data_IF_451072583595
#
_entry.id   IF_451072583595
#
_cell.length_a   1.000
_cell.length_b   1.000
_cell.length_c   1.000
_cell.angle_alpha   90.00
_cell.angle_beta   90.00
_cell.angle_gamma   90.00
#
_symmetry.space_group_name_H-M   'P 1'
#
loop_
_entity.id
_entity.type
_entity.pdbx_description
1 polymer ?
#
# COMPACT_ATOMS: atom_id res chain seq x y z
N UNK A 1 -29.17 55.56 -62.44
CA UNK A 1 -28.64 55.51 -61.14
C UNK A 1 -29.33 53.92 -60.36
N UNK A 2 -28.62 53.14 -60.19
CA UNK A 2 -28.94 51.95 -59.57
C UNK A 2 -27.70 51.46 -58.64
N UNK A 3 -27.51 51.55 -57.96
CA UNK A 3 -26.78 51.39 -56.92
C UNK A 3 -26.11 49.76 -56.81
N UNK A 4 -24.83 49.18 -56.50
CA UNK A 4 -24.76 47.94 -56.19
C UNK A 4 -24.44 47.96 -54.88
N UNK A 5 -24.83 46.28 -54.26
CA UNK A 5 -24.92 46.28 -53.12
C UNK A 5 -23.57 45.38 -52.95
N UNK A 6 -22.97 45.19 -51.56
CA UNK A 6 -21.88 44.15 -51.47
C UNK A 6 -22.41 42.54 -51.19
N UNK A 7 -21.14 41.94 -52.59
CA UNK A 7 -20.87 40.59 -52.03
C UNK A 7 -20.70 39.81 -50.28
N UNK A 8 -21.34 39.52 -49.81
CA UNK A 8 -21.15 39.02 -48.59
C UNK A 8 -20.93 37.73 -49.31
N UNK A 9 -19.79 37.27 -48.63
CA UNK A 9 -18.93 36.06 -49.11
C UNK A 9 -18.99 35.71 -47.86
N UNK A 10 -19.56 34.94 -47.01
CA UNK A 10 -19.33 33.93 -45.88
C UNK A 10 -18.09 32.78 -45.85
N UNK A 11 -17.14 33.14 -44.91
CA UNK A 11 -15.88 32.24 -44.87
C UNK A 11 -15.92 30.71 -44.27
N UNK A 12 -16.12 30.11 -45.25
CA UNK A 12 -16.33 28.46 -44.96
C UNK A 12 -15.24 28.36 -42.99
N UNK A 13 -16.35 28.31 -42.27
CA UNK A 13 -15.49 28.07 -41.06
C UNK A 13 -13.97 26.75 -41.29
N UNK A 14 -12.94 26.86 -40.86
CA UNK A 14 -12.55 25.85 -40.64
C UNK A 14 -12.55 24.93 -39.38
N UNK A 15 -12.95 23.75 -39.97
CA UNK A 15 -13.08 23.00 -38.76
C UNK A 15 -11.43 22.71 -37.74
N UNK A 16 -11.73 23.27 -36.83
CA UNK A 16 -11.02 23.07 -35.93
C UNK A 16 -10.37 22.18 -35.11
N UNK A 17 -10.20 21.14 -35.48
CA UNK A 17 -9.72 19.54 -34.90
C UNK A 17 -9.78 20.03 -33.22
N UNK A 18 -10.58 20.03 -32.49
CA UNK A 18 -10.18 19.90 -31.46
C UNK A 18 -9.75 18.71 -30.46
N UNK A 19 -8.49 18.81 -30.52
CA UNK A 19 -7.39 17.83 -29.59
C UNK A 19 -8.08 17.84 -28.56
N UNK A 20 -8.22 16.58 -28.24
CA UNK A 20 -9.12 16.05 -26.87
C UNK A 20 -8.04 16.59 -25.67
N UNK A 21 -8.33 17.18 -24.93
CA UNK A 21 -7.97 17.95 -23.95
C UNK A 21 -6.63 16.82 -23.36
N UNK A 22 -5.71 17.45 -22.52
CA UNK A 22 -4.34 16.56 -22.34
C UNK A 22 -5.02 15.44 -21.44
N UNK A 23 -5.75 15.67 -20.40
CA UNK A 23 -6.48 14.57 -19.56
C UNK A 23 -7.68 13.74 -20.38
N UNK A 24 -8.03 14.07 -20.99
CA UNK A 24 -9.09 12.76 -21.78
C UNK A 24 -8.19 12.19 -22.62
N UNK A 25 -7.01 12.87 -23.14
CA UNK A 25 -6.10 11.17 -23.71
C UNK A 25 -5.79 10.32 -22.62
N UNK A 26 -5.23 10.84 -21.40
CA UNK A 26 -4.87 10.28 -20.68
C UNK A 26 -5.75 9.25 -20.03
N UNK A 27 -7.11 9.72 -19.93
CA UNK A 27 -7.83 8.80 -19.38
C UNK A 27 -8.06 7.88 -20.45
N UNK A 28 -8.21 7.81 -21.72
CA UNK A 28 -8.41 7.19 -22.99
C UNK A 28 -7.28 6.09 -22.77
N UNK A 29 -5.88 6.20 -22.65
CA UNK A 29 -4.86 5.41 -22.55
C UNK A 29 -4.80 4.40 -21.12
N UNK A 30 -4.84 5.08 -20.32
CA UNK A 30 -5.56 4.53 -19.42
C UNK A 30 -6.64 3.37 -19.24
N UNK A 31 -7.54 3.80 -19.43
CA UNK A 31 -8.92 2.28 -19.92
C UNK A 31 -8.47 1.84 -20.91
N UNK A 32 -7.66 2.17 -21.74
CA UNK A 32 -7.09 1.00 -22.63
C UNK A 32 -6.50 0.08 -22.22
N UNK A 33 -5.31 0.31 -21.14
CA UNK A 33 -4.60 -0.49 -19.95
C UNK A 33 -5.88 -1.31 -19.36
N UNK A 34 -6.92 -0.54 -18.36
CA UNK A 34 -7.69 -1.38 -17.75
C UNK A 34 -8.36 -2.57 -18.97
N UNK A 35 -8.97 -2.01 -19.82
CA UNK A 35 -9.43 -2.92 -20.52
C UNK A 35 -8.68 -4.41 -21.23
N UNK A 36 -7.32 -3.75 -21.92
CA UNK A 36 -6.47 -4.97 -21.76
C UNK A 36 -6.32 -6.23 -20.38
N UNK A 37 -6.09 -6.09 -19.46
CA UNK A 37 -6.59 -6.87 -18.76
C UNK A 37 -7.63 -7.37 -18.32
N UNK A 38 -8.83 -7.25 -19.01
CA UNK A 38 -9.98 -7.65 -19.05
C UNK A 38 -9.89 -8.29 -20.00
N UNK A 39 -9.76 -8.10 -21.39
CA UNK A 39 -9.52 -9.00 -22.29
C UNK A 39 -8.86 -9.79 -22.72
N UNK A 40 -7.45 -9.98 -21.83
CA UNK A 40 -6.47 -11.16 -21.91
C UNK A 40 -5.42 -10.29 -23.23
N UNK A 41 -4.82 -9.50 -23.42
CA UNK A 41 -4.13 -8.57 -24.02
C UNK A 41 -3.05 -8.25 -23.38
N UNK A 42 -2.26 -9.06 -22.98
CA UNK A 42 -0.85 -8.96 -22.66
C UNK A 42 0.23 -7.74 -23.33
N UNK A 43 -0.33 -7.52 -24.58
CA UNK A 43 1.30 -7.21 -25.49
C UNK A 43 0.35 -5.59 -25.54
N UNK A 44 -0.97 -5.44 -25.29
CA UNK A 44 -1.68 -4.41 -25.29
C UNK A 44 -1.13 -3.62 -23.98
N UNK A 45 -1.27 -4.36 -22.86
CA UNK A 45 -1.19 -3.82 -21.64
C UNK A 45 0.63 -3.15 -21.20
N UNK A 46 1.38 -4.64 -22.00
CA UNK A 46 2.83 -4.42 -22.05
C UNK A 46 3.46 -2.57 -22.50
N UNK A 47 2.55 -2.84 -23.80
CA UNK A 47 3.15 -1.45 -24.63
C UNK A 47 2.39 -0.10 -23.53
N UNK A 48 2.08 -0.22 -22.75
CA UNK A 48 1.63 0.82 -21.89
C UNK A 48 2.50 0.67 -20.42
N UNK A 49 3.47 -0.08 -20.32
CA UNK A 49 4.50 0.28 -18.70
C UNK A 49 5.60 1.42 -18.93
N UNK A 50 5.34 1.77 -20.35
CA UNK A 50 6.83 2.85 -20.85
C UNK A 50 5.85 4.27 -21.01
N UNK A 51 4.46 4.18 -20.66
CA UNK A 51 4.00 5.66 -20.90
C UNK A 51 4.29 6.47 -20.20
N UNK A 52 4.33 7.85 -20.75
CA UNK A 52 4.80 8.94 -19.64
C UNK A 52 3.83 9.19 -18.12
N UNK A 53 2.58 9.02 -19.04
CA UNK A 53 1.65 9.26 -17.29
C UNK A 53 2.01 8.23 -16.35
N UNK A 54 2.39 8.57 -15.28
CA UNK A 54 2.18 7.32 -14.29
C UNK A 54 0.81 6.37 -13.73
N UNK A 55 -0.06 7.13 -14.02
CA UNK A 55 -1.27 6.90 -14.07
C UNK A 55 -1.94 5.51 -15.15
N UNK A 56 -0.92 5.83 -16.25
CA UNK A 56 -1.21 4.98 -16.91
C UNK A 56 -0.42 3.44 -16.90
N UNK A 57 0.74 3.73 -16.55
CA UNK A 57 1.77 2.59 -16.17
C UNK A 57 1.13 1.42 -15.32
N UNK A 58 0.62 2.47 -14.03
CA UNK A 58 0.56 1.53 -12.48
C UNK A 58 -1.17 0.96 -13.21
N UNK A 59 -1.55 1.62 -13.87
CA UNK A 59 -3.08 0.93 -14.66
C UNK A 59 -2.30 -0.51 -15.16
N UNK A 60 -1.26 -0.44 -16.31
CA UNK A 60 -0.44 -1.56 -17.26
C UNK A 60 0.09 -2.50 -16.20
N UNK A 61 0.23 -2.25 -15.20
CA UNK A 61 1.23 -3.06 -14.18
C UNK A 61 -0.02 -3.95 -13.77
N UNK A 62 -1.38 -3.51 -12.97
CA UNK A 62 -2.70 -3.80 -12.59
C UNK A 62 -3.18 -4.83 -13.34
N UNK A 63 -3.18 -4.54 -14.88
CA UNK A 63 -3.86 -4.98 -15.56
C UNK A 63 -2.92 -6.70 -16.06
N UNK A 64 -1.36 -6.90 -16.66
CA UNK A 64 -0.56 -7.47 -16.28
C UNK A 64 -0.77 -8.46 -15.06
N UNK A 65 -0.96 -7.98 -14.19
CA UNK A 65 -0.75 -9.33 -12.75
C UNK A 65 -2.20 -9.52 -12.67
N UNK A 66 -3.20 -9.08 -12.97
CA UNK A 66 -4.48 -9.63 -13.11
C UNK A 66 -4.43 -10.79 -14.16
N UNK A 67 -4.00 -10.51 -15.09
CA UNK A 67 -3.78 -11.67 -16.22
C UNK A 67 -3.22 -13.27 -15.89
N UNK A 68 -1.76 -12.90 -15.29
CA UNK A 68 -0.81 -13.79 -14.34
C UNK A 68 -1.88 -14.29 -13.21
N UNK A 69 -2.72 -13.54 -12.49
CA UNK A 69 -3.61 -14.56 -11.59
C UNK A 69 -4.70 -15.46 -11.90
N UNK A 70 -5.11 -15.19 -13.05
CA UNK A 70 -5.98 -15.79 -14.23
C UNK A 70 -5.69 -16.89 -14.78
N UNK A 71 -4.10 -16.91 -14.56
CA UNK A 71 -3.93 -17.83 -15.33
C UNK A 71 -4.15 -18.16 -16.92
N UNK A 72 -4.13 -16.95 -17.60
CA UNK A 72 -4.88 -16.80 -18.77
C UNK A 72 -3.49 -16.45 -20.10
N UNK A 73 -3.27 -16.05 -19.72
CA UNK A 73 -2.09 -15.66 -20.57
C UNK A 73 -0.42 -15.33 -19.94
N UNK A 74 0.53 -15.18 -20.76
CA UNK A 74 1.88 -14.37 -20.25
C UNK A 74 1.74 -13.26 -19.69
N UNK A 75 1.11 -13.50 -18.03
CA UNK A 75 1.30 -11.87 -17.44
C UNK A 75 2.48 -11.14 -16.92
N UNK A 76 2.49 -10.51 -15.64
CA UNK A 76 3.82 -10.15 -15.21
C UNK A 76 5.07 -10.83 -14.98
N UNK A 77 5.34 -10.48 -15.81
CA UNK A 77 7.12 -10.78 -15.28
C UNK A 77 7.94 -10.75 -14.56
N UNK A 78 8.85 -10.87 -14.29
CA UNK A 78 9.45 -10.67 -12.61
C UNK A 78 10.50 -8.81 -13.09
N UNK A 79 11.17 -8.95 -14.17
CA UNK A 79 11.99 -7.45 -14.91
C UNK A 79 10.86 -6.28 -15.19
N UNK A 80 9.63 -6.43 -15.42
CA UNK A 80 8.33 -5.68 -15.52
C UNK A 80 8.04 -5.10 -13.91
N UNK A 81 8.25 -6.28 -12.94
CA UNK A 81 7.71 -6.18 -11.40
C UNK A 81 8.92 -5.09 -10.63
N UNK A 82 9.88 -5.43 -11.13
CA UNK A 82 10.82 -4.66 -10.74
C UNK A 82 11.30 -3.77 -11.10
N UNK A 83 11.23 -3.36 -12.75
CA UNK A 83 11.02 -1.93 -12.82
C UNK A 83 10.11 -0.78 -12.36
N UNK A 84 9.05 -1.58 -12.38
CA UNK A 84 7.27 -0.84 -11.38
C UNK A 84 8.04 -0.86 -9.55
N UNK A 85 8.44 -1.09 -9.08
CA UNK A 85 9.22 -0.91 -8.06
C UNK A 85 10.16 0.43 -7.71
N UNK A 86 10.78 0.66 -9.14
CA UNK A 86 11.98 1.47 -9.26
C UNK A 86 11.46 2.52 -9.79
N UNK A 87 10.44 2.55 -10.41
CA UNK A 87 9.96 3.64 -11.29
C UNK A 87 9.84 4.70 -10.51
N UNK A 88 10.09 6.48 -11.05
CA UNK A 88 10.35 7.62 -10.14
C UNK A 88 9.19 8.26 -9.60
N UNK A 89 8.14 7.88 -9.89
CA UNK A 89 6.68 8.24 -9.56
C UNK A 89 6.15 6.97 -8.48
N UNK A 90 5.88 7.46 -7.39
CA UNK A 90 5.70 7.07 -6.36
C UNK A 90 4.46 6.07 -6.07
N UNK A 91 3.18 6.61 -7.08
CA UNK A 91 1.74 5.57 -7.54
C UNK A 91 2.34 5.01 -8.04
N UNK A 92 3.38 4.52 -9.24
CA UNK A 92 3.29 3.71 -9.80
C UNK A 92 4.68 2.72 -9.01
N UNK A 93 5.20 2.88 -8.15
CA UNK A 93 5.70 2.33 -6.48
C UNK A 93 5.08 1.45 -5.73
N UNK A 94 4.00 2.56 -5.51
CA UNK A 94 3.07 2.19 -4.79
C UNK A 94 2.08 0.95 -5.35
N UNK A 95 1.85 1.03 -6.38
CA UNK A 95 1.07 -0.01 -7.63
C UNK A 95 2.13 -1.24 -7.69
N UNK A 96 3.33 -1.40 -7.86
CA UNK A 96 4.20 -2.15 -8.02
C UNK A 96 4.44 -2.98 -6.38
N UNK A 97 4.21 -2.64 -5.42
CA UNK A 97 4.29 -3.00 -4.24
C UNK A 97 2.97 -3.79 -3.65
N UNK A 98 1.57 -3.71 -4.35
CA UNK A 98 0.15 -4.10 -4.38
C UNK A 98 0.45 -5.13 -5.26
N UNK A 99 1.14 -5.37 -5.91
CA UNK A 99 1.36 -6.44 -6.90
C UNK A 99 2.05 -7.40 -6.33
N UNK A 100 3.63 -6.89 -5.66
CA UNK A 100 4.22 -7.86 -5.15
C UNK A 100 3.91 -8.55 -3.32
N UNK A 101 2.66 -7.73 -2.58
CA UNK A 101 1.99 -8.47 -2.16
C UNK A 101 1.60 -9.58 -2.11
N UNK A 102 0.66 -9.55 -3.41
CA UNK A 102 -0.31 -11.02 -3.86
C UNK A 102 0.69 -11.98 -4.49
N UNK A 103 1.92 -11.96 -4.44
CA UNK A 103 2.64 -12.85 -5.27
C UNK A 103 3.95 -13.81 -5.08
N UNK A 104 4.15 -15.03 -5.37
CA UNK A 104 4.92 -15.55 -4.68
C UNK A 104 6.33 -14.66 -4.68
N UNK A 105 7.22 -14.75 -3.83
CA UNK A 105 8.68 -14.10 -3.94
C UNK A 105 9.11 -15.14 -4.65
N UNK A 106 9.72 -14.82 -6.00
CA UNK A 106 10.62 -15.67 -6.52
C UNK A 106 12.05 -15.13 -7.16
N UNK A 107 12.44 -14.05 -6.53
CA UNK A 107 13.64 -13.16 -6.53
C UNK A 107 14.43 -12.26 -5.63
N UNK A 108 15.47 -12.33 -5.75
CA UNK A 108 16.10 -11.38 -4.55
C UNK A 108 16.07 -10.30 -4.72
N UNK A 109 16.06 -9.93 -6.09
CA UNK A 109 15.60 -8.32 -6.57
C UNK A 109 14.44 -7.42 -6.35
N UNK A 110 13.41 -8.43 -5.98
CA UNK A 110 12.54 -7.99 -5.70
C UNK A 110 12.42 -7.51 -4.34
N UNK A 111 12.90 -8.85 -3.15
CA UNK A 111 12.98 -8.40 -1.88
C UNK A 111 14.09 -7.21 -1.69
N UNK A 112 14.94 -6.80 -2.33
CA UNK A 112 15.91 -5.79 -2.46
C UNK A 112 15.35 -4.26 -2.48
N UNK A 113 14.61 -4.42 -3.24
CA UNK A 113 13.85 -3.44 -3.49
C UNK A 113 12.69 -2.82 -2.89
N UNK A 114 11.92 -4.19 -1.94
CA UNK A 114 10.83 -3.68 -0.80
C UNK A 114 11.44 -3.35 0.29
N UNK A 115 13.28 -3.71 0.85
CA UNK A 115 13.77 -3.07 1.61
C UNK A 115 14.03 -1.82 1.30
N UNK A 116 14.58 -1.40 0.17
CA UNK A 116 14.86 -0.35 -0.39
C UNK A 116 13.23 1.03 0.15
N UNK A 117 12.22 0.21 -0.29
CA UNK A 117 11.06 1.20 -0.41
C UNK A 117 10.14 1.32 1.00
N UNK A 118 10.89 0.61 2.10
CA UNK A 118 10.71 0.92 3.55
C UNK A 118 11.01 2.11 4.26
N UNK A 119 12.07 2.77 3.42
CA UNK A 119 12.51 3.99 3.47
C UNK A 119 11.97 5.00 2.25
N UNK A 120 11.51 4.58 1.39
CA UNK A 120 10.98 5.65 0.66
C UNK A 120 10.84 7.18 0.99
N UNK A 121 11.13 8.04 0.39
CA UNK A 121 10.80 9.88 0.39
C UNK A 121 9.01 9.91 0.55
N UNK A 122 8.31 8.97 -0.26
CA UNK A 122 6.62 9.26 -0.29
C UNK A 122 6.48 8.04 0.91
N UNK A 123 5.60 9.09 1.77
CA UNK A 123 4.82 8.02 2.94
C UNK A 123 4.19 6.89 2.49
N UNK A 124 3.09 7.47 1.26
CA UNK A 124 2.49 6.17 1.21
C UNK A 124 3.09 5.01 0.17
N UNK A 125 4.03 5.24 -0.06
CA UNK A 125 4.62 3.97 -0.65
C UNK A 125 5.15 3.51 0.39
N UNK A 126 5.86 4.09 1.64
CA UNK A 126 6.23 3.09 3.06
C UNK A 126 5.18 2.52 3.68
N UNK A 127 4.05 3.03 3.91
CA UNK A 127 2.97 2.19 4.23
C UNK A 127 2.74 1.22 3.46
N UNK A 128 2.88 0.97 2.20
CA UNK A 128 2.20 -0.25 1.28
C UNK A 128 3.41 -0.84 1.63
N UNK A 129 4.66 -0.29 1.06
CA UNK A 129 5.78 -1.17 1.89
C UNK A 129 6.21 -2.24 2.71
N UNK A 130 5.40 -1.07 4.01
CA UNK A 130 5.30 -2.22 5.46
C UNK A 130 4.14 -3.77 4.89
N UNK A 131 3.01 -3.17 4.04
CA UNK A 131 2.11 -4.43 4.33
C UNK A 131 2.70 -5.38 2.92
N UNK A 132 3.26 -5.06 1.91
CA UNK A 132 3.83 -6.15 1.46
C UNK A 132 4.78 -6.74 2.38
N UNK A 133 5.41 -6.55 3.19
CA UNK A 133 6.91 -7.02 4.05
C UNK A 133 5.55 -8.33 5.45
N UNK A 134 4.85 -7.60 5.34
CA UNK A 134 3.89 -8.56 6.23
C UNK A 134 3.79 -9.45 5.57
N UNK A 135 2.97 -9.51 4.24
CA UNK A 135 3.01 -10.76 2.88
C UNK A 135 3.86 -11.59 2.99
N UNK A 136 5.06 -11.15 3.08
CA UNK A 136 6.55 -12.10 2.99
C UNK A 136 6.71 -12.37 3.92
N UNK A 137 6.79 -13.27 4.78
CA UNK A 137 7.48 -13.52 6.32
C UNK A 137 8.79 -14.46 5.90
N UNK A 138 8.68 -15.02 4.77
CA UNK A 138 9.81 -15.82 4.59
C UNK A 138 11.49 -14.62 4.23
N UNK A 139 10.77 -13.32 3.94
CA UNK A 139 11.57 -12.44 3.84
C UNK A 139 12.28 -11.55 5.35
N UNK A 140 12.02 -12.44 6.55
CA UNK A 140 11.46 -11.63 7.87
C UNK A 140 12.96 -11.06 8.14
N UNK A 141 14.37 -12.36 7.74
CA UNK A 141 15.37 -11.79 8.32
C UNK A 141 16.27 -10.68 7.78
N UNK A 142 15.43 -9.93 6.58
CA UNK A 142 15.63 -8.56 5.67
C UNK A 142 14.90 -8.08 5.74
N UNK A 143 13.71 -7.84 6.67
CA UNK A 143 12.42 -7.11 6.70
C UNK A 143 12.60 -6.44 7.58
N UNK A 144 12.66 -7.60 8.96
CA UNK A 144 12.05 -7.15 10.21
C UNK A 144 13.51 -5.81 10.82
N UNK A 145 14.65 -5.57 10.44
CA UNK A 145 14.97 -4.33 10.88
C UNK A 145 14.58 -3.05 10.37
N UNK A 146 14.32 -3.30 8.81
CA UNK A 146 13.71 -1.76 8.67
C UNK A 146 12.37 -1.62 9.18
N UNK A 147 11.51 -2.60 8.99
CA UNK A 147 10.48 -2.31 9.19
C UNK A 147 10.35 -1.65 11.08
N UNK A 148 11.00 -2.31 11.80
CA UNK A 148 11.53 -1.48 13.55
C UNK A 148 12.15 0.32 13.01
N UNK A 149 12.68 -0.03 12.14
CA UNK A 149 13.21 1.77 12.20
C UNK A 149 11.86 2.21 11.96
N UNK A 150 10.93 2.47 11.05
CA UNK A 150 9.95 2.53 10.58
C UNK A 150 8.67 2.71 11.67
N UNK A 151 8.64 1.39 12.33
CA UNK A 151 7.80 1.36 13.85
C UNK A 151 8.21 2.42 15.07
N UNK A 152 9.55 2.45 15.15
CA UNK A 152 9.99 3.07 16.32
C UNK A 152 10.84 1.70 16.99
N UNK A 153 12.15 1.80 17.40
CA UNK A 153 12.95 1.22 17.75
C UNK A 153 12.63 0.57 19.23
N UNK A 154 12.82 1.95 20.25
CA UNK A 154 12.35 2.04 21.59
C UNK A 154 11.66 3.08 21.89
N UNK A 155 11.88 4.02 21.34
CA UNK A 155 9.97 4.61 21.24
C UNK A 155 9.56 5.12 20.04
N UNK A 156 7.91 5.28 20.14
CA UNK A 156 7.42 5.99 18.75
C UNK A 156 8.44 6.92 17.96
N UNK A 157 8.60 7.93 19.10
CA UNK A 157 9.52 9.27 18.27
C UNK A 157 10.81 8.66 17.68
N UNK A 158 11.38 7.68 17.85
CA UNK A 158 12.77 6.96 16.64
C UNK A 158 11.90 6.45 15.58
N UNK A 159 10.47 6.28 15.36
CA UNK A 159 10.32 5.73 14.12
C UNK A 159 9.64 6.89 13.32
N UNK A 160 9.36 6.53 12.15
CA UNK A 160 8.65 7.53 10.81
C UNK A 160 7.57 8.15 11.65
N UNK A 161 7.66 9.75 11.51
CA UNK A 161 6.86 11.19 11.44
C UNK A 161 5.48 10.28 11.12
N UNK A 162 4.86 9.94 10.34
CA UNK A 162 3.52 9.56 9.92
C UNK A 162 3.08 8.51 10.87
N UNK A 163 2.12 8.31 11.77
CA UNK A 163 1.85 7.55 12.23
C UNK A 163 1.10 6.39 11.67
N UNK A 164 0.70 6.32 10.74
CA UNK A 164 -0.20 5.71 9.76
C UNK A 164 1.16 4.62 9.23
N UNK A 165 2.54 4.95 8.57
CA UNK A 165 3.50 4.29 8.37
C UNK A 165 3.71 3.65 9.57
N UNK A 166 3.93 4.03 11.05
CA UNK A 166 4.37 3.43 12.20
C UNK A 166 3.50 2.39 12.63
N UNK A 167 2.16 2.57 12.43
CA UNK A 167 0.82 1.58 12.43
C UNK A 167 0.82 0.68 11.72
N UNK A 168 1.33 0.29 10.09
CA UNK A 168 1.86 -0.07 9.04
C UNK A 168 2.52 -1.17 9.66
N UNK A 169 4.02 -0.50 9.73
CA UNK A 169 5.16 -0.77 10.24
C UNK A 169 4.48 -2.22 11.29
N UNK A 170 4.44 -1.96 12.58
CA UNK A 170 3.99 -2.73 13.68
C UNK A 170 2.69 -3.39 13.12
N UNK A 171 1.96 -3.48 12.28
CA UNK A 171 1.37 -4.87 11.96
C UNK A 171 1.97 -5.71 11.14
N UNK A 172 2.86 -5.23 10.08
CA UNK A 172 3.50 -6.12 9.34
C UNK A 172 4.68 -6.90 10.49
N UNK A 173 5.23 -6.23 11.61
CA UNK A 173 6.21 -6.50 12.64
C UNK A 173 5.13 -7.81 13.24
N UNK A 174 3.92 -7.79 13.55
CA UNK A 174 3.33 -8.90 13.95
C UNK A 174 2.85 -9.90 13.13
N UNK A 175 2.22 -9.99 11.62
CA UNK A 175 2.11 -10.40 10.92
C UNK A 175 3.22 -11.48 10.99
N UNK A 176 4.50 -11.11 10.45
CA UNK A 176 6.14 -11.74 10.19
C UNK A 176 6.23 -12.82 11.57
N UNK A 177 5.94 -12.02 12.50
CA UNK A 177 6.40 -13.03 13.88
C UNK A 177 7.50 -13.41 14.44
N UNK A 178 8.46 -12.32 13.71
CA UNK A 178 9.75 -12.93 14.14
C UNK A 178 10.16 -11.94 15.24
N UNK A 179 11.11 -12.73 16.14
CA UNK A 179 11.69 -12.54 17.72
C UNK A 179 12.06 -10.79 17.69
N UNK A 180 12.95 -10.44 16.56
CA UNK A 180 13.88 -9.17 16.35
C UNK A 180 12.53 -7.95 16.11
N UNK A 181 11.56 -8.62 16.42
CA UNK A 181 10.50 -6.98 16.10
C UNK A 181 9.37 -6.89 17.25
N UNK A 182 10.33 -7.77 17.97
CA UNK A 182 8.76 -7.83 19.43
C UNK A 182 9.30 -6.31 20.31
N UNK A 183 10.46 -5.76 20.42
CA UNK A 183 10.89 -4.43 21.01
C UNK A 183 10.00 -3.54 20.07
N UNK A 184 10.55 -3.13 19.24
CA UNK A 184 9.49 -2.11 18.81
C UNK A 184 8.15 -2.40 18.45
N UNK A 185 7.57 -3.72 18.57
CA UNK A 185 5.49 -4.19 18.49
C UNK A 185 5.42 -3.65 20.27
N UNK A 186 6.25 -3.55 21.19
CA UNK A 186 5.81 -3.51 22.78
C UNK A 186 5.98 -2.14 22.63
N UNK A 187 7.19 -0.90 21.93
CA UNK A 187 7.46 0.38 22.45
C UNK A 187 6.08 0.88 21.07
N UNK A 188 5.40 0.05 20.58
CA UNK A 188 4.08 1.01 19.51
C UNK A 188 2.93 1.00 21.08
N UNK A 189 2.74 0.19 21.75
CA UNK A 189 1.68 1.01 23.04
C UNK A 189 2.28 1.68 23.64
N UNK A 190 3.07 2.87 23.60
CA UNK A 190 3.18 3.93 23.87
C UNK A 190 2.79 5.26 23.03
N UNK A 191 2.28 4.88 21.92
CA UNK A 191 1.94 5.96 20.56
C UNK A 191 0.68 6.13 20.51
N UNK A 192 0.00 6.66 19.57
CA UNK A 192 -1.19 6.93 19.29
C UNK A 192 -2.26 6.13 19.20
N UNK A 193 -3.18 6.22 19.46
CA UNK A 193 -4.47 5.12 19.70
C UNK A 193 -4.64 3.73 18.58
N UNK A 194 -4.45 4.38 17.45
CA UNK A 194 -4.54 3.50 15.98
C UNK A 194 -2.93 2.67 16.30
N UNK A 195 -1.95 3.15 16.58
CA UNK A 195 -0.91 2.16 16.60
C UNK A 195 -1.02 1.64 18.14
N UNK A 196 -1.60 1.73 19.49
CA UNK A 196 -1.57 1.20 20.03
C UNK A 196 -2.14 0.16 20.47
N UNK A 197 -3.62 0.43 20.18
CA UNK A 197 -4.37 -1.34 19.28
C UNK A 197 -3.84 -1.83 18.00
N UNK A 198 -3.04 -0.87 17.43
CA UNK A 198 -2.59 -2.57 16.48
C UNK A 198 -0.92 -3.37 17.17
N UNK A 199 -0.63 -2.49 18.49
CA UNK A 199 1.02 -3.39 18.95
C UNK A 199 -0.06 -4.33 19.83
N UNK A 200 -1.44 -3.88 20.22
CA UNK A 200 -2.18 -5.19 21.40
C UNK A 200 -2.49 -6.39 20.06
N UNK A 201 -2.89 -6.25 19.36
CA UNK A 201 -3.09 -7.15 18.13
C UNK A 201 -1.73 -7.92 18.07
N UNK A 202 -0.55 -7.14 17.44
CA UNK A 202 0.28 -7.47 17.10
C UNK A 202 1.57 -8.67 18.01
N UNK A 203 1.04 -8.15 19.04
CA UNK A 203 1.75 -9.26 20.56
C UNK A 203 1.02 -10.67 20.70
N UNK A 204 0.10 -10.80 19.53
CA UNK A 204 -0.24 -12.30 19.73
C UNK A 204 0.48 -13.10 18.73
N UNK A 205 1.29 -12.55 18.38
CA UNK A 205 2.37 -13.29 17.50
C UNK A 205 3.82 -13.78 18.05
N UNK A 206 3.88 -13.31 19.71
CA UNK A 206 4.75 -13.09 20.30
C UNK A 206 4.92 -13.69 22.00
N UNK A 207 5.80 -14.49 22.28
CA UNK A 207 5.38 -15.15 23.84
C UNK A 207 6.22 -14.37 24.53
N UNK A 208 5.65 -14.31 26.23
CA UNK A 208 6.84 -13.86 26.99
C UNK A 208 6.70 -13.27 28.34
N UNK A 209 6.76 -13.18 29.42
CA UNK A 209 6.26 -12.34 30.81
C UNK A 209 5.99 -10.72 30.81
N UNK A 210 6.58 -10.21 29.72
CA UNK A 210 6.90 -8.66 29.18
C UNK A 210 5.79 -8.60 28.18
N UNK A 211 5.36 -9.49 27.45
CA UNK A 211 4.26 -9.59 26.20
C UNK A 211 2.71 -9.66 27.30
N UNK A 212 2.97 -10.76 28.17
CA UNK A 212 1.64 -10.82 28.67
C UNK A 212 1.35 -9.76 30.13
N UNK A 213 2.55 -8.94 30.85
CA UNK A 213 2.20 -7.73 31.45
C UNK A 213 1.78 -6.69 30.70
N UNK A 214 2.11 -6.51 29.09
CA UNK A 214 2.07 -5.50 28.49
C UNK A 214 0.35 -5.75 27.69
N UNK A 215 -0.33 -6.66 27.50
CA UNK A 215 -1.82 -7.07 27.31
C UNK A 215 -2.44 -7.08 28.61
N UNK A 216 -1.87 -7.38 30.32
CA UNK A 216 -2.49 -6.53 30.86
C UNK A 216 -2.85 -5.52 31.29
N UNK A 217 -1.86 -4.85 31.00
CA UNK A 217 -1.75 -3.47 31.45
C UNK A 217 -2.68 -2.39 29.76
N UNK A 218 -2.97 -3.28 28.56
CA UNK A 218 -3.72 -2.54 27.55
C UNK A 218 -5.23 -2.95 28.09
N UNK A 219 -5.11 -3.25 29.32
CA UNK A 219 -6.85 -3.24 29.77
C UNK A 219 -7.22 -2.62 30.54
N UNK A 220 -6.69 -1.61 30.62
CA UNK A 220 -6.95 -0.45 31.44
C UNK A 220 -6.32 0.68 30.59
N UNK A 221 -6.09 1.13 28.99
CA UNK A 221 -5.95 2.22 27.89
C UNK A 221 -7.22 2.75 28.01
N UNK A 222 -6.84 4.36 28.16
CA UNK A 222 -7.93 4.95 28.11
C UNK A 222 -8.78 4.78 26.87
N UNK A 223 -8.08 4.55 25.93
CA UNK A 223 -8.89 4.23 24.36
C UNK A 223 -9.51 2.84 24.34
N UNK A 224 -10.77 2.73 24.23
CA UNK A 224 -11.42 1.56 24.22
C UNK A 224 -11.56 0.42 23.38
N UNK A 225 -10.84 0.73 21.94
CA UNK A 225 -10.38 -0.35 20.87
C UNK A 225 -9.15 -0.38 21.36
N UNK A 226 -8.44 -0.37 22.22
CA UNK A 226 -7.36 -0.49 22.66
C UNK A 226 -7.36 -2.09 24.22
N UNK A 227 -8.35 -1.77 24.72
CA UNK A 227 -8.87 -2.03 25.74
C UNK A 227 -9.44 -3.37 25.21
N UNK A 228 -10.71 -3.19 24.36
CA UNK A 228 -11.13 -4.39 23.53
C UNK A 228 -10.20 -5.33 22.68
N UNK A 229 -9.29 -4.77 22.34
CA UNK A 229 -7.96 -5.55 21.18
C UNK A 229 -7.62 -6.40 22.63
N UNK A 230 -7.37 -5.84 23.82
CA UNK A 230 -6.52 -6.98 24.88
C UNK A 230 -7.23 -7.80 25.79
N UNK A 231 -9.14 -7.63 25.82
CA UNK A 231 -9.70 -8.14 26.46
C UNK A 231 -10.18 -9.71 25.26
N UNK A 232 -10.12 -9.27 23.67
CA UNK A 232 -10.13 -9.95 22.78
C UNK A 232 -9.13 -11.75 22.58
N UNK A 233 -7.60 -10.78 23.29
CA UNK A 233 -6.87 -11.29 23.12
C UNK A 233 -6.60 -12.51 24.53
N UNK A 234 -6.89 -12.12 25.46
CA UNK A 234 -6.89 -12.82 26.82
C UNK A 234 -8.02 -13.29 27.16
N UNK A 235 -9.07 -13.38 26.30
CA UNK A 235 -10.33 -14.09 26.27
C UNK A 235 -10.60 -13.85 27.57
N UNK A 236 -10.78 -12.14 28.07
CA UNK A 236 -11.31 -11.95 29.07
C UNK A 236 -12.61 -11.28 28.96
N UNK A 237 -14.25 -11.76 29.32
CA UNK A 237 -15.22 -11.41 29.30
C UNK A 237 -15.63 -10.25 29.60
N UNK A 238 -16.51 -9.15 28.85
CA UNK A 238 -16.06 -8.13 29.69
C UNK A 238 -16.87 -7.92 31.09
N UNK A 239 -16.59 -7.23 32.51
CA UNK A 239 -17.57 -7.33 33.30
C UNK A 239 -18.73 -6.84 33.00
N UNK A 240 -19.86 -7.24 32.97
CA UNK A 240 -21.20 -7.06 33.00
C UNK A 240 -21.21 -6.05 34.15
N UNK A 241 -21.61 -4.79 33.10
CA UNK A 241 -21.67 -3.24 34.03
C UNK A 241 -23.08 -4.12 34.98
N UNK A 242 -22.94 -3.75 36.36
CA UNK A 242 -23.84 -3.66 37.32
C UNK A 242 -24.99 -3.08 37.42
N UNK A 243 -26.36 -4.04 36.43
CA UNK A 243 -27.63 -3.64 36.31
C UNK A 243 -28.04 -3.27 37.49
N UNK A 244 -27.86 -1.73 37.55
CA UNK A 244 -28.76 -0.86 38.73
C UNK A 244 -30.18 -1.29 39.13
N UNK A 245 -30.05 -1.56 39.88
CA UNK A 245 -31.34 -2.68 40.54
C UNK A 245 -32.02 -0.86 41.65
N UNK A 246 -33.03 -0.67 41.19
CA UNK A 246 -33.80 0.83 41.88
C UNK A 246 -35.25 0.38 41.55
#
# INVERSE_FOLDING_TARGET
MASAGPDDRIPSGRHVHHGAAPDAEVATRRRRAVLAGHHGDPAGARALLSDPEPVVRAAALGALHRMARDQTTDGLRDPELANGLTDPDPAVRRRALEVLAGRDPASDTHREALVALLADGDRSVVEVACWAAGEHPEWSNHTVGPLSVVAGTSKPADGHDDSLCREAAVAALGAVGHTGGRASVLAGLSDRPTVRRRAVLALASFEGDDVEAALRSALNDRDWQVRQAAEDLLGVEPEASPTGDS
#
